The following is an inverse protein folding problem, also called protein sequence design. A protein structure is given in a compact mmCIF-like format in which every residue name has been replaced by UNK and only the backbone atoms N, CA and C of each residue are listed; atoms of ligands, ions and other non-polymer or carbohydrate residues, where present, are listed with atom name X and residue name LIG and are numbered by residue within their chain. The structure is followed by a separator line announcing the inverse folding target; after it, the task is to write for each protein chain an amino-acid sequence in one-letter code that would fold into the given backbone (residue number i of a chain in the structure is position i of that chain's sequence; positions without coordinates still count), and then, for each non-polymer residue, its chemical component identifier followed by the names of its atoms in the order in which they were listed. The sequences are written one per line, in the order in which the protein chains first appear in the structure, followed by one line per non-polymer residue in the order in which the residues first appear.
data_IF_521033470134
#
_entry.id   IF_521033470134
#
_cell.length_a   1.000
_cell.length_b   1.000
_cell.length_c   1.000
_cell.angle_alpha   90.00
_cell.angle_beta   90.00
_cell.angle_gamma   90.00
#
_symmetry.space_group_name_H-M   'P 1'
#
loop_
_entity.id
_entity.type
_entity.pdbx_description
1 polymer ?
#
# COMPACT_ATOMS: atom_id res chain seq x y z
N UNK A 1 -51.09 -2.88 42.98
CA UNK A 1 -51.12 -1.05 42.80
C UNK A 1 -50.33 -1.32 41.27
N UNK A 2 -50.84 -0.65 40.23
CA UNK A 2 -50.28 -0.54 38.96
C UNK A 2 -49.87 0.56 38.83
N UNK A 3 -48.48 1.15 38.42
CA UNK A 3 -47.80 2.27 37.64
C UNK A 3 -48.12 2.08 36.17
N UNK A 4 -48.22 2.88 35.67
CA UNK A 4 -48.52 3.42 34.09
C UNK A 4 -47.75 4.41 33.99
N UNK A 5 -46.70 4.10 33.80
CA UNK A 5 -45.32 5.14 33.29
C UNK A 5 -45.98 5.37 31.32
N UNK A 6 -46.48 6.71 31.34
CA UNK A 6 -46.44 6.93 29.94
C UNK A 6 -45.64 6.93 29.14
N UNK A 7 -45.00 6.68 28.04
CA UNK A 7 -44.15 6.35 26.83
C UNK A 7 -44.20 8.38 26.09
N UNK A 8 -43.31 9.39 26.30
CA UNK A 8 -43.68 10.32 25.55
C UNK A 8 -43.48 9.89 24.39
N UNK A 9 -43.97 10.54 23.59
CA UNK A 9 -43.83 10.71 22.10
C UNK A 9 -42.73 10.84 21.53
N UNK A 10 -41.49 9.67 21.03
CA UNK A 10 -40.40 10.47 20.65
C UNK A 10 -41.03 10.86 18.97
N UNK A 11 -41.02 12.14 18.90
CA UNK A 11 -41.63 12.91 17.94
C UNK A 11 -40.35 12.37 16.46
N UNK A 12 -40.67 10.97 15.36
CA UNK A 12 -39.45 10.88 14.66
C UNK A 12 -39.17 11.60 13.81
N UNK A 13 -38.17 12.63 14.13
CA UNK A 13 -37.20 13.26 13.25
C UNK A 13 -37.02 12.67 12.12
N UNK A 14 -38.13 12.21 11.20
CA UNK A 14 -37.39 11.90 9.27
C UNK A 14 -36.61 12.83 9.48
N UNK A 15 -34.99 11.87 9.52
CA UNK A 15 -34.01 11.91 8.60
C UNK A 15 -34.40 12.16 6.95
N UNK A 16 -34.45 13.58 7.10
CA UNK A 16 -34.78 13.75 5.33
C UNK A 16 -33.83 12.98 4.40
N UNK A 17 -34.12 11.95 4.02
CA UNK A 17 -33.33 11.10 3.12
C UNK A 17 -32.28 12.20 2.01
N UNK A 18 -31.24 12.24 2.09
CA UNK A 18 -30.71 13.28 0.85
C UNK A 18 -31.19 12.50 -0.31
N UNK A 19 -31.70 13.70 -1.28
CA UNK A 19 -31.97 12.70 -2.59
C UNK A 19 -30.49 12.47 -3.17
N UNK A 20 -30.75 11.33 -3.28
CA UNK A 20 -29.94 10.41 -4.05
C UNK A 20 -29.44 11.10 -5.22
N UNK A 21 -27.66 11.40 -4.86
CA UNK A 21 -26.73 11.99 -5.81
C UNK A 21 -27.32 10.79 -7.48
N UNK A 22 -27.22 11.46 -8.44
CA UNK A 22 -27.19 11.13 -9.59
C UNK A 22 -26.34 9.33 -9.17
N UNK A 23 -26.92 8.67 -9.68
CA UNK A 23 -26.11 7.08 -9.98
C UNK A 23 -25.11 7.17 -11.51
N UNK A 24 -24.00 7.41 -10.94
CA UNK A 24 -22.97 7.41 -11.81
C UNK A 24 -22.67 6.29 -12.55
N UNK A 25 -23.41 6.31 -14.12
CA UNK A 25 -23.19 4.94 -14.52
C UNK A 25 -21.58 4.76 -14.40
N UNK A 26 -22.02 3.09 -14.52
CA UNK A 26 -20.33 2.34 -13.98
C UNK A 26 -19.68 3.26 -15.28
N UNK A 27 -18.54 3.20 -14.61
CA UNK A 27 -17.31 3.71 -15.65
C UNK A 27 -16.83 2.45 -16.18
N UNK A 28 -16.61 2.62 -18.08
CA UNK A 28 -15.91 1.94 -18.36
C UNK A 28 -14.73 1.49 -18.69
N UNK A 29 -14.04 0.19 -18.61
CA UNK A 29 -12.89 -0.04 -17.98
C UNK A 29 -11.50 0.05 -19.03
N UNK A 30 -10.73 1.08 -18.63
CA UNK A 30 -10.21 0.62 -17.15
C UNK A 30 -11.09 1.97 -16.31
N UNK A 31 -11.27 1.45 -15.42
CA UNK A 31 -12.25 2.20 -14.55
C UNK A 31 -11.40 2.50 -12.86
N UNK A 32 -11.68 3.79 -12.36
CA UNK A 32 -10.79 4.06 -10.70
C UNK A 32 -12.30 4.68 -9.98
N UNK A 33 -12.52 4.43 -8.84
CA UNK A 33 -13.36 4.67 -8.19
C UNK A 33 -12.23 5.22 -6.59
N UNK A 34 -12.37 7.00 -7.07
CA UNK A 34 -12.01 8.14 -6.31
C UNK A 34 -12.84 8.12 -4.89
N UNK A 35 -12.54 6.92 -4.26
CA UNK A 35 -13.27 7.71 -2.69
C UNK A 35 -12.66 8.40 -1.41
N UNK A 36 -13.60 9.30 -1.48
CA UNK A 36 -12.48 10.34 0.09
C UNK A 36 -13.86 10.87 1.13
N UNK A 37 -13.05 11.69 2.05
CA UNK A 37 -13.70 12.11 2.86
C UNK A 37 -13.22 13.55 2.55
N UNK A 38 -14.24 14.89 2.72
CA UNK A 38 -13.76 16.54 3.13
C UNK A 38 -14.57 16.78 4.33
N UNK A 39 -14.33 17.62 5.12
CA UNK A 39 -14.95 18.57 5.64
C UNK A 39 -15.14 19.86 5.27
N UNK A 40 -13.82 20.35 5.24
CA UNK A 40 -14.04 21.93 4.33
C UNK A 40 -13.55 22.34 2.87
N UNK A 41 -13.72 21.19 2.22
CA UNK A 41 -13.48 20.85 0.70
C UNK A 41 -12.10 20.63 0.10
N UNK A 42 -11.45 20.71 0.89
CA UNK A 42 -9.88 20.81 0.27
C UNK A 42 -9.41 19.68 -0.67
N UNK A 43 -9.71 18.48 0.15
CA UNK A 43 -9.57 16.98 -0.32
C UNK A 43 -10.54 16.55 -1.56
N UNK A 44 -10.98 17.25 -1.35
CA UNK A 44 -12.45 17.10 -2.55
C UNK A 44 -12.12 18.21 -4.04
N UNK A 45 -11.06 19.31 -3.85
CA UNK A 45 -10.32 20.02 -4.76
C UNK A 45 -9.13 18.95 -5.63
N UNK A 46 -8.15 18.39 -4.03
CA UNK A 46 -7.37 17.46 -4.92
C UNK A 46 -7.85 16.04 -5.68
N UNK A 47 -9.40 15.91 -5.17
CA UNK A 47 -9.97 14.37 -5.76
C UNK A 47 -10.49 14.90 -7.30
N UNK A 48 -10.76 16.22 -7.48
CA UNK A 48 -11.08 16.65 -8.64
C UNK A 48 -9.88 16.97 -9.88
N UNK A 49 -8.94 16.75 -9.30
CA UNK A 49 -7.78 17.12 -10.20
C UNK A 49 -7.32 15.84 -10.35
N UNK A 50 -6.94 15.24 -9.44
CA UNK A 50 -6.64 13.78 -9.57
C UNK A 50 -7.47 12.86 -10.66
N UNK A 51 -9.01 13.06 -10.26
CA UNK A 51 -9.72 12.54 -11.49
C UNK A 51 -9.36 13.14 -13.06
N UNK A 52 -8.93 14.43 -12.81
CA UNK A 52 -8.59 14.63 -14.93
C UNK A 52 -7.01 14.48 -15.14
N UNK A 53 -6.49 14.20 -13.90
CA UNK A 53 -4.79 13.29 -14.29
C UNK A 53 -5.44 11.79 -14.59
N UNK A 54 -6.39 10.90 -14.07
CA UNK A 54 -6.69 9.96 -14.96
C UNK A 54 -7.73 9.55 -15.85
N UNK A 55 -8.40 10.77 -16.01
CA UNK A 55 -9.07 10.68 -17.24
C UNK A 55 -8.02 11.23 -18.54
N UNK A 56 -6.90 11.66 -18.74
CA UNK A 56 -5.95 12.17 -19.40
C UNK A 56 -5.19 11.24 -20.00
N UNK A 57 -5.56 10.08 -18.79
CA UNK A 57 -4.44 8.82 -19.91
C UNK A 57 -5.73 7.51 -20.20
N UNK A 58 -6.75 8.21 -20.70
CA UNK A 58 -8.19 7.06 -20.87
C UNK A 58 -8.69 6.16 -19.68
N UNK A 59 -8.30 6.27 -18.34
CA UNK A 59 -9.15 6.07 -17.37
C UNK A 59 -10.27 6.28 -16.66
N UNK A 60 -11.47 5.68 -16.75
CA UNK A 60 -12.26 7.16 -16.47
C UNK A 60 -12.94 6.34 -14.90
N UNK A 61 -13.25 7.63 -14.08
CA UNK A 61 -12.84 7.89 -12.74
C UNK A 61 -14.43 8.40 -12.28
N UNK A 62 -14.53 7.79 -11.18
CA UNK A 62 -15.80 7.82 -10.79
C UNK A 62 -15.84 8.55 -9.29
N UNK A 63 -16.08 9.71 -8.69
CA UNK A 63 -16.37 10.08 -7.64
C UNK A 63 -17.12 9.60 -6.32
N UNK A 64 -16.87 9.21 -5.57
CA UNK A 64 -17.26 8.46 -3.98
C UNK A 64 -17.46 9.94 -3.02
N UNK A 65 -17.99 10.21 -1.95
CA UNK A 65 -18.16 10.99 -0.85
C UNK A 65 -18.25 9.87 0.55
N UNK A 66 -17.89 9.33 1.44
CA UNK A 66 -17.95 8.58 2.45
C UNK A 66 -19.03 9.44 3.39
N UNK A 67 -20.00 8.53 4.39
CA UNK A 67 -20.74 9.19 4.90
C UNK A 67 -20.39 9.92 6.35
N UNK A 68 -21.03 10.95 6.29
CA UNK A 68 -20.61 11.91 7.57
C UNK A 68 -21.33 11.41 8.73
N UNK A 69 -20.27 11.39 9.63
CA UNK A 69 -20.05 10.84 10.92
C UNK A 69 -20.72 11.81 12.49
N UNK A 70 -20.57 12.89 12.06
CA UNK A 70 -20.80 14.15 13.03
C UNK A 70 -22.00 14.75 12.90
N UNK A 71 -22.97 14.80 13.85
CA UNK A 71 -24.01 15.39 14.21
C UNK A 71 -24.35 16.62 13.03
N UNK A 72 -25.28 17.03 12.30
CA UNK A 72 -25.53 18.46 11.85
C UNK A 72 -25.34 19.60 12.88
N UNK A 73 -25.48 19.43 14.20
CA UNK A 73 -25.31 20.41 15.36
C UNK A 73 -23.65 21.02 15.38
N UNK A 74 -22.89 19.42 15.39
CA UNK A 74 -21.28 19.10 15.51
C UNK A 74 -20.55 20.46 14.29
N UNK A 75 -21.39 19.77 12.53
CA UNK A 75 -20.77 19.89 11.90
C UNK A 75 -21.09 22.09 11.86
N UNK A 76 -22.37 22.61 11.76
CA UNK A 76 -23.00 23.61 12.55
C UNK A 76 -21.65 24.45 13.05
N UNK A 77 -21.68 23.83 14.51
CA UNK A 77 -20.76 24.53 15.80
C UNK A 77 -18.62 24.23 15.06
N UNK A 78 -18.68 23.49 13.92
CA UNK A 78 -17.73 23.93 13.18
C UNK A 78 -17.19 24.47 11.73
N UNK A 79 -18.61 25.39 11.48
CA UNK A 79 -18.45 25.63 10.34
C UNK A 79 -18.25 25.16 9.15
N UNK A 80 -18.74 23.81 9.32
CA UNK A 80 -18.23 22.96 8.16
C UNK A 80 -19.58 23.52 7.22
N UNK A 81 -18.86 23.46 5.74
CA UNK A 81 -19.66 23.53 4.52
C UNK A 81 -20.73 22.71 4.12
N UNK A 82 -21.42 22.93 3.44
CA UNK A 82 -22.46 21.85 2.81
C UNK A 82 -21.27 20.86 1.98
N UNK A 83 -21.74 19.46 1.75
CA UNK A 83 -21.33 18.38 0.99
C UNK A 83 -21.55 19.03 -0.47
N UNK A 84 -20.62 18.59 -1.20
CA UNK A 84 -20.84 18.69 -2.76
C UNK A 84 -22.76 17.97 -3.00
N UNK A 85 -23.34 18.66 -4.31
CA UNK A 85 -24.34 18.38 -4.49
C UNK A 85 -24.12 16.83 -5.48
N UNK A 86 -23.09 16.80 -6.29
CA UNK A 86 -22.95 16.53 -7.27
C UNK A 86 -22.05 15.29 -7.11
N UNK A 87 -21.52 14.72 -6.04
CA UNK A 87 -20.66 13.69 -5.90
C UNK A 87 -21.55 12.36 -4.80
N UNK A 88 -21.40 11.48 -5.46
CA UNK A 88 -21.99 9.96 -4.81
C UNK A 88 -21.82 9.65 -3.57
N UNK A 89 -22.99 9.52 -2.48
CA UNK A 89 -22.73 9.10 -1.25
C UNK A 89 -22.37 7.48 -1.09
N UNK A 90 -20.97 7.21 -0.61
CA UNK A 90 -20.49 6.25 -0.74
C UNK A 90 -21.66 5.14 0.66
N UNK A 91 -22.76 4.87 0.23
CA UNK A 91 -23.46 4.10 1.17
C UNK A 91 -23.48 2.71 1.20
N UNK A 92 -23.79 1.75 2.04
CA UNK A 92 -23.84 0.20 2.25
C UNK A 92 -23.53 -0.75 1.35
N UNK A 93 -25.14 0.05 0.68
CA UNK A 93 -25.34 -0.70 -0.59
C UNK A 93 -24.85 -1.05 -1.53
N UNK A 94 -24.20 0.35 -1.79
CA UNK A 94 -22.70 0.45 -2.50
C UNK A 94 -21.27 -0.35 -2.74
N UNK A 95 -21.33 -0.86 -1.52
CA UNK A 95 -19.64 -1.15 -1.55
C UNK A 95 -19.79 -2.86 -1.88
N UNK A 96 -20.92 -3.07 -2.02
CA UNK A 96 -20.73 -4.60 -3.39
C UNK A 96 -20.32 -4.22 -4.76
N UNK A 97 -20.64 -2.80 -4.96
CA UNK A 97 -20.47 -2.69 -6.37
C UNK A 97 -18.85 -2.25 -6.64
N UNK A 98 -17.95 -1.63 -5.41
CA UNK A 98 -16.85 -1.49 -5.40
C UNK A 98 -15.63 -2.67 -6.13
N UNK A 99 -15.87 -3.44 -5.94
CA UNK A 99 -15.36 -4.85 -6.78
C UNK A 99 -15.20 -4.40 -8.40
N UNK A 100 -16.22 -3.57 -8.91
CA UNK A 100 -16.78 -4.06 -10.64
C UNK A 100 -15.20 -2.85 -10.51
N UNK A 101 -14.73 -1.69 -10.14
CA UNK A 101 -13.69 -1.06 -10.55
C UNK A 101 -12.17 -1.63 -10.55
N UNK A 102 -11.24 -1.09 -11.50
CA UNK A 102 -9.98 -1.64 -11.87
C UNK A 102 -9.06 -1.34 -10.43
N UNK A 103 -9.21 -0.13 -10.02
CA UNK A 103 -8.35 0.70 -8.75
C UNK A 103 -9.01 1.88 -8.39
N UNK A 104 -8.54 1.90 -7.16
CA UNK A 104 -9.22 2.76 -5.84
C UNK A 104 -8.09 4.22 -5.57
N UNK A 105 -8.57 5.61 -5.79
CA UNK A 105 -7.92 6.20 -4.91
C UNK A 105 -8.31 6.78 -3.77
N UNK A 106 -7.83 6.91 -2.55
CA UNK A 106 -8.27 7.23 -0.93
C UNK A 106 -8.16 8.45 -0.26
N UNK A 107 -8.65 9.40 -0.55
CA UNK A 107 -8.77 10.84 -0.50
C UNK A 107 -9.16 11.04 1.40
N UNK A 108 -8.18 11.53 1.73
CA UNK A 108 -9.09 11.25 3.46
C UNK A 108 -7.70 12.97 4.13
N UNK A 109 -8.64 13.83 4.94
CA UNK A 109 -8.11 14.96 5.54
C UNK A 109 -6.98 14.19 7.07
N UNK A 110 -6.61 14.43 7.09
CA UNK A 110 -5.34 13.95 8.55
C UNK A 110 -6.34 14.20 9.51
N UNK A 111 -5.95 13.16 10.71
CA UNK A 111 -6.14 13.21 12.05
C UNK A 111 -5.12 12.83 12.65
N UNK A 112 -4.38 13.93 13.55
CA UNK A 112 -3.36 13.37 14.37
C UNK A 112 -2.34 12.30 13.76
N UNK A 113 -1.87 12.21 12.18
CA UNK A 113 -1.29 11.69 11.48
C UNK A 113 -2.04 10.73 11.11
N UNK A 114 -3.27 10.20 11.04
CA UNK A 114 -3.67 9.46 10.52
C UNK A 114 -5.22 9.52 9.96
N UNK A 115 -6.13 8.76 8.79
CA UNK A 115 -6.86 9.16 8.30
C UNK A 115 -8.38 9.69 9.31
N UNK A 116 -8.70 10.76 8.96
CA UNK A 116 -10.93 10.65 9.83
C UNK A 116 -11.37 9.70 9.97
N UNK A 117 -12.15 9.26 11.25
CA UNK A 117 -12.99 8.52 11.47
C UNK A 117 -14.17 8.47 10.39
N UNK A 118 -14.91 9.06 9.63
CA UNK A 118 -15.23 8.92 8.73
C UNK A 118 -14.46 7.93 7.30
N UNK A 119 -13.73 8.33 7.35
CA UNK A 119 -12.50 7.39 6.52
C UNK A 119 -12.76 6.01 6.71
N UNK A 120 -12.18 5.80 8.45
CA UNK A 120 -12.48 4.93 9.42
C UNK A 120 -13.51 3.85 9.04
N UNK A 121 -14.45 4.99 9.40
CA UNK A 121 -15.74 3.76 9.11
C UNK A 121 -16.45 3.05 8.13
N UNK A 122 -15.92 3.67 6.90
CA UNK A 122 -16.12 3.30 5.47
C UNK A 122 -15.39 2.10 5.85
N UNK A 123 -13.51 2.21 5.93
CA UNK A 123 -12.95 0.72 5.96
C UNK A 123 -13.78 -0.32 7.09
N UNK A 124 -14.29 0.48 8.27
CA UNK A 124 -14.23 -0.66 8.86
C UNK A 124 -16.31 -1.26 8.57
N UNK A 125 -16.72 -0.57 7.50
CA UNK A 125 -17.91 -1.34 7.09
C UNK A 125 -17.77 -2.32 5.76
N UNK A 126 -16.31 -2.69 5.51
CA UNK A 126 -15.71 -3.60 4.60
C UNK A 126 -15.67 -4.92 4.49
N UNK A 127 -15.83 -5.40 6.10
CA UNK A 127 -15.70 -6.61 6.24
C UNK A 127 -16.12 -7.56 5.07
N UNK A 128 -17.36 -7.78 4.77
CA UNK A 128 -17.53 -8.21 3.45
C UNK A 128 -16.56 -8.57 2.71
N UNK A 129 -15.97 -7.43 2.11
CA UNK A 129 -15.18 -7.35 1.10
C UNK A 129 -13.93 -8.04 1.57
N UNK A 130 -13.29 -8.13 2.55
CA UNK A 130 -12.45 -8.25 3.27
C UNK A 130 -11.85 -9.87 3.51
N UNK A 131 -13.36 -10.31 3.97
CA UNK A 131 -13.88 -11.79 4.26
C UNK A 131 -13.53 -12.72 2.56
N UNK A 132 -14.45 -12.37 1.49
CA UNK A 132 -14.55 -12.51 0.18
C UNK A 132 -13.19 -12.29 -0.48
N UNK A 133 -12.50 -11.73 -0.20
CA UNK A 133 -10.71 -10.93 -0.52
C UNK A 133 -11.39 -10.53 -1.80
N UNK A 134 -12.48 -9.74 -2.49
CA UNK A 134 -13.43 -9.28 -3.16
C UNK A 134 -12.33 -8.28 -3.80
N UNK A 135 -11.22 -7.02 -3.01
CA UNK A 135 -10.57 -6.47 -3.42
C UNK A 135 -8.47 -7.09 -3.54
N UNK A 136 -8.44 -7.64 -3.26
CA UNK A 136 -7.28 -8.93 -4.00
C UNK A 136 -6.59 -8.41 -4.95
N UNK A 137 -5.55 -8.06 -4.86
CA UNK A 137 -4.59 -7.54 -6.08
C UNK A 137 -5.07 -6.30 -7.16
N UNK A 138 -6.38 -5.62 -6.03
CA UNK A 138 -6.61 -4.44 -6.98
C UNK A 138 -5.45 -3.48 -6.64
N UNK A 139 -5.71 -2.38 -7.62
CA UNK A 139 -4.18 -1.32 -7.01
C UNK A 139 -5.39 -0.40 -6.34
N UNK A 140 -4.49 0.73 -5.48
CA UNK A 140 -5.16 1.19 -4.57
C UNK A 140 -3.49 2.69 -4.34
N UNK A 141 -3.98 3.80 -4.18
CA UNK A 141 -3.46 5.03 -4.23
C UNK A 141 -4.46 5.82 -3.02
N UNK A 142 -3.29 6.82 -2.10
CA UNK A 142 -3.49 7.51 -0.79
C UNK A 142 -3.46 9.11 -1.58
N UNK A 143 -4.40 10.20 -1.24
CA UNK A 143 -3.99 11.81 -1.30
C UNK A 143 -4.85 12.12 -0.04
N UNK A 144 -4.33 13.30 0.53
CA UNK A 144 -4.18 13.34 2.19
C UNK A 144 -4.02 15.25 1.96
N UNK A 145 -4.96 15.86 3.38
CA UNK A 145 -4.88 17.19 3.38
C UNK A 145 -4.31 17.22 4.91
N UNK A 146 -3.41 18.28 5.47
CA UNK A 146 -3.23 18.55 6.51
C UNK A 146 -3.25 20.26 6.86
N UNK A 147 -3.29 20.29 8.10
CA UNK A 147 -3.30 21.86 9.03
C UNK A 147 -1.90 22.15 8.67
N UNK A 148 -0.69 21.50 9.40
CA UNK A 148 0.55 22.18 8.62
C UNK A 148 1.77 21.81 7.69
N UNK A 149 3.03 21.59 7.79
CA UNK A 149 3.84 21.39 7.21
C UNK A 149 4.41 19.81 7.15
N UNK A 150 4.19 19.79 8.43
CA UNK A 150 4.56 18.28 9.30
C UNK A 150 4.08 17.22 10.13
N UNK A 151 2.56 17.77 10.06
CA UNK A 151 1.35 17.38 11.15
C UNK A 151 0.89 16.26 9.98
N UNK A 152 1.23 15.18 9.55
CA UNK A 152 0.86 13.56 9.36
C UNK A 152 1.05 14.08 7.88
N UNK A 153 1.62 14.56 7.14
CA UNK A 153 1.82 14.63 5.07
C UNK A 153 2.38 13.52 5.39
N UNK A 154 2.80 12.57 5.85
CA UNK A 154 3.50 11.27 5.22
C UNK A 154 3.09 10.37 6.36
N UNK A 155 3.16 10.30 7.09
CA UNK A 155 2.07 9.40 8.42
C UNK A 155 0.71 8.77 8.29
N UNK A 156 0.00 9.99 7.15
CA UNK A 156 -1.43 9.76 6.83
C UNK A 156 -1.50 8.90 5.99
N UNK A 157 -0.81 8.73 4.97
CA UNK A 157 -0.23 7.89 4.17
C UNK A 157 0.11 6.48 4.60
N UNK A 158 0.76 6.45 5.52
CA UNK A 158 1.98 5.36 5.84
C UNK A 158 0.57 4.27 6.42
N UNK A 159 -0.11 5.29 7.34
CA UNK A 159 -0.79 4.35 8.38
C UNK A 159 -1.72 4.17 7.43
N UNK A 160 -2.95 4.52 6.26
CA UNK A 160 -3.94 4.28 5.92
C UNK A 160 -3.07 2.68 4.50
N UNK A 161 -1.93 2.79 4.59
CA UNK A 161 -1.45 1.36 3.64
C UNK A 161 -2.01 0.20 4.43
N UNK A 162 -2.48 0.18 5.65
CA UNK A 162 -2.07 -1.31 6.43
C UNK A 162 -3.87 -1.62 6.25
N UNK A 163 -4.81 -0.73 5.56
CA UNK A 163 -6.22 -1.02 5.61
C UNK A 163 -6.32 -1.76 3.56
N UNK A 164 -4.86 -1.01 2.94
CA UNK A 164 -4.77 -1.50 1.59
C UNK A 164 -4.69 -3.33 2.02
N UNK A 165 -3.51 -3.14 2.49
CA UNK A 165 -2.44 -4.34 2.71
C UNK A 165 -3.19 -5.54 3.09
N UNK A 166 -4.10 -5.24 4.56
CA UNK A 166 -5.12 -6.03 4.71
C UNK A 166 -6.29 -6.67 3.91
N UNK A 167 -6.75 -6.07 2.92
CA UNK A 167 -7.76 -6.00 1.61
C UNK A 167 -6.81 -6.84 0.36
N UNK A 168 -5.51 -6.71 0.49
CA UNK A 168 -4.77 -7.56 -0.03
C UNK A 168 -4.65 -6.68 -1.38
N UNK A 169 -4.79 -5.35 -1.54
CA UNK A 169 -4.44 -4.68 -2.39
C UNK A 169 -2.89 -4.05 -2.88
N UNK A 170 -2.60 -3.88 -3.97
CA UNK A 170 -1.45 -3.19 -4.27
C UNK A 170 -1.51 -1.97 -3.98
N UNK A 171 -0.18 -1.21 -3.15
CA UNK A 171 0.11 -0.14 -2.69
C UNK A 171 0.76 0.61 -3.93
N UNK A 172 0.16 1.66 -5.06
CA UNK A 172 0.81 2.40 -5.93
C UNK A 172 1.20 3.76 -5.25
N UNK A 173 2.61 4.20 -4.96
CA UNK A 173 2.98 5.19 -4.39
C UNK A 173 2.89 6.45 -5.36
N UNK A 174 3.11 7.31 -5.78
CA UNK A 174 3.75 9.26 -6.33
C UNK A 174 5.36 8.39 -6.54
N UNK A 175 6.14 7.98 -6.16
CA UNK A 175 7.72 8.35 -6.10
C UNK A 175 7.62 9.68 -5.97
N UNK A 176 9.17 9.78 -7.06
CA UNK A 176 8.99 11.17 -6.89
C UNK A 176 8.74 11.77 -8.78
N UNK A 177 7.92 10.63 -8.91
CA UNK A 177 7.70 10.76 -10.51
C UNK A 177 7.00 12.27 -10.82
N UNK A 178 6.73 13.29 -10.07
CA UNK A 178 5.89 14.32 -10.49
C UNK A 178 7.37 15.19 -9.71
N UNK A 179 8.35 15.28 -10.01
CA UNK A 179 9.69 15.92 -9.81
C UNK A 179 9.43 17.21 -10.33
N UNK A 180 9.51 16.90 -12.11
CA UNK A 180 9.61 17.68 -13.12
C UNK A 180 8.26 18.48 -12.75
N UNK A 181 7.10 18.58 -11.88
CA UNK A 181 6.08 19.16 -11.96
C UNK A 181 6.20 19.82 -10.50
N UNK A 182 6.94 19.80 -9.86
CA UNK A 182 6.99 20.77 -8.79
C UNK A 182 7.32 20.14 -7.28
N UNK A 183 7.73 18.84 -7.23
CA UNK A 183 7.45 18.02 -5.85
C UNK A 183 9.17 17.97 -5.20
N UNK A 184 10.29 18.75 -5.97
CA UNK A 184 11.26 18.75 -5.26
C UNK A 184 11.72 20.78 -5.14
N UNK A 185 10.48 20.57 -5.23
CA UNK A 185 10.01 22.49 -4.85
C UNK A 185 10.80 23.03 -3.89
N UNK A 186 11.65 23.94 -3.80
CA UNK A 186 11.56 24.66 -2.33
C UNK A 186 12.16 26.03 -2.05
N UNK A 187 11.03 26.85 -3.08
CA UNK A 187 11.11 28.06 -3.28
C UNK A 187 9.34 28.63 -2.92
N UNK A 188 8.62 27.53 -2.33
CA UNK A 188 7.44 27.68 -1.98
C UNK A 188 7.00 26.41 -0.93
N UNK A 189 5.62 26.96 -0.13
CA UNK A 189 5.28 26.20 1.18
C UNK A 189 4.24 25.19 0.30
N UNK A 190 4.81 23.92 0.03
CA UNK A 190 3.10 23.11 -0.39
C UNK A 190 3.45 21.59 0.14
N UNK A 191 2.10 20.61 0.01
CA UNK A 191 1.96 19.30 0.18
C UNK A 191 2.68 18.55 -1.54
N UNK A 192 2.63 16.89 -1.06
CA UNK A 192 3.15 16.62 -1.80
C UNK A 192 4.01 15.74 -1.23
N UNK A 193 4.45 13.88 -1.54
CA UNK A 193 5.41 13.46 -0.69
C UNK A 193 5.43 12.24 -1.88
N UNK A 194 7.03 11.28 -1.38
CA UNK A 194 7.00 10.51 -2.31
C UNK A 194 5.55 9.02 -2.15
N UNK A 195 4.81 9.11 -1.09
CA UNK A 195 3.56 8.74 -1.06
C UNK A 195 2.43 8.60 -1.84
N UNK A 196 2.51 10.02 -2.12
CA UNK A 196 1.29 10.54 -2.33
C UNK A 196 1.33 12.04 -2.63
N UNK A 197 0.05 12.36 -3.33
CA UNK A 197 -0.44 14.22 -3.34
C UNK A 197 -1.23 14.02 -2.36
N UNK A 198 -0.44 15.36 -1.75
CA UNK A 198 -1.44 16.27 -0.01
C UNK A 198 -1.81 17.53 -0.51
N UNK A 199 -2.19 18.22 0.12
CA UNK A 199 -2.58 19.93 0.52
C UNK A 199 -2.24 20.15 1.67
N UNK A 200 -1.67 21.18 1.81
CA UNK A 200 -1.33 22.06 3.33
C UNK A 200 -3.27 23.00 3.54
N UNK A 201 -3.70 23.34 4.05
CA UNK A 201 -4.99 23.55 4.64
C UNK A 201 -4.62 24.86 5.40
N UNK A 202 -3.84 24.96 6.17
CA UNK A 202 -3.28 26.18 6.95
C UNK A 202 -3.85 25.89 8.02
N UNK A 203 -3.50 26.47 9.73
CA UNK A 203 -3.60 26.16 10.59
C UNK A 203 -5.39 26.77 11.02
N UNK A 204 -5.92 27.20 10.40
CA UNK A 204 -7.06 27.48 10.27
C UNK A 204 -7.84 27.55 9.36
N UNK A 205 -7.51 26.64 8.39
CA UNK A 205 -8.24 25.81 6.83
C UNK A 205 -8.70 26.79 5.80
N UNK A 206 -7.87 27.83 5.83
CA UNK A 206 -7.75 29.14 5.03
C UNK A 206 -7.28 29.06 3.92
N UNK A 207 -6.06 28.03 3.57
CA UNK A 207 -5.14 27.89 2.78
C UNK A 207 -5.54 27.14 1.70
N UNK A 208 -6.22 27.23 0.81
CA UNK A 208 -6.44 26.51 0.00
C UNK A 208 -5.74 25.52 -1.07
N UNK A 209 -5.68 24.50 -2.13
CA UNK A 209 -4.70 23.97 -2.51
C UNK A 209 -4.18 24.47 -3.77
N UNK A 210 -2.77 24.64 -3.62
CA UNK A 210 -1.93 25.85 -4.53
C UNK A 210 -1.91 25.37 -6.03
N UNK A 211 -1.34 25.83 -6.97
CA UNK A 211 -1.31 25.73 -8.10
C UNK A 211 -0.32 24.45 -8.53
N UNK A 212 0.87 24.61 -7.59
CA UNK A 212 1.60 23.51 -7.30
C UNK A 212 1.21 21.82 -7.11
N UNK A 213 0.67 22.20 -5.65
CA UNK A 213 -0.13 20.57 -5.43
C UNK A 213 -1.49 20.49 -6.21
N UNK A 214 -2.23 21.33 -6.91
CA UNK A 214 -2.75 20.82 -7.93
C UNK A 214 -1.78 19.94 -9.26
N UNK A 215 -0.80 20.82 -9.66
CA UNK A 215 -0.21 19.72 -10.41
C UNK A 215 0.35 18.40 -10.18
N UNK A 216 0.53 18.79 -8.60
CA UNK A 216 1.45 17.09 -8.54
C UNK A 216 0.05 16.40 -8.43
N UNK A 217 -1.31 16.75 -7.70
CA UNK A 217 -2.79 15.90 -7.97
C UNK A 217 -2.48 15.50 -9.11
N UNK A 218 -2.87 16.21 -10.07
CA UNK A 218 -3.03 15.59 -11.68
C UNK A 218 -1.90 14.31 -11.83
N UNK A 219 -0.69 15.11 -11.19
CA UNK A 219 0.31 14.06 -12.01
C UNK A 219 0.14 12.52 -11.20
N UNK A 220 -0.31 12.39 -10.51
CA UNK A 220 -0.45 11.52 -9.68
C UNK A 220 -1.82 10.68 -9.85
N UNK A 221 -2.54 11.13 -10.55
CA UNK A 221 -3.73 10.14 -11.01
C UNK A 221 -3.40 10.04 -12.86
N UNK A 222 -2.25 10.77 -13.03
CA UNK A 222 -1.59 10.20 -14.91
C UNK A 222 -0.48 9.38 -14.40
N UNK A 223 -0.34 8.90 -13.22
CA UNK A 223 0.96 7.99 -12.99
C UNK A 223 -0.47 6.63 -12.34
N UNK A 224 -1.24 6.80 -11.81
CA UNK A 224 -1.64 5.69 -11.58
C UNK A 224 -2.93 5.26 -12.41
N UNK A 225 -3.13 6.36 -13.23
CA UNK A 225 -4.21 5.71 -14.44
C UNK A 225 -3.27 4.72 -15.59
N UNK A 226 -2.20 5.01 -15.62
CA UNK A 226 -1.10 4.43 -16.46
C UNK A 226 -0.85 3.14 -15.57
N UNK A 227 -0.95 3.41 -13.78
CA UNK A 227 -0.50 1.70 -13.21
C UNK A 227 -1.76 0.52 -13.72
N UNK A 228 -3.07 1.06 -13.53
CA UNK A 228 -3.91 0.89 -14.14
C UNK A 228 -4.65 0.14 -15.16
N UNK A 229 -4.14 0.62 -16.27
CA UNK A 229 -4.17 0.49 -17.83
C UNK A 229 -3.37 -1.14 -17.67
N UNK A 230 -2.00 -1.13 -17.09
CA UNK A 230 -1.14 -2.39 -16.99
C UNK A 230 -1.90 -3.71 -16.54
N UNK A 231 -3.23 -3.37 -15.60
CA UNK A 231 -3.90 -4.86 -15.25
C UNK A 231 -4.99 -5.09 -16.32
N UNK A 232 -5.33 -4.19 -16.86
CA UNK A 232 -6.87 -4.49 -17.74
C UNK A 232 -6.42 -4.25 -19.29
N UNK A 233 -5.53 -4.35 -19.96
CA UNK A 233 -4.49 -4.12 -21.16
C UNK A 233 -4.14 -5.63 -21.44
N UNK A 234 -4.01 -6.57 -22.36
CA UNK A 234 -3.71 -7.81 -22.55
C UNK A 234 -2.26 -8.42 -21.79
N UNK A 235 -1.94 -9.12 -21.45
CA UNK A 235 -0.42 -8.72 -21.25
C UNK A 235 0.62 -9.25 -22.21
N UNK A 236 1.95 -8.73 -22.23
CA UNK A 236 2.72 -8.75 -23.73
C UNK A 236 3.06 -9.91 -23.73
N UNK A 237 3.48 -10.66 -24.53
CA UNK A 237 4.18 -12.58 -24.91
C UNK A 237 6.02 -12.25 -24.51
N UNK A 238 6.12 -11.18 -23.69
CA UNK A 238 7.43 -11.40 -23.28
C UNK A 238 7.58 -12.19 -21.80
N UNK A 239 8.43 -13.45 -21.22
CA UNK A 239 8.20 -14.18 -20.26
C UNK A 239 8.40 -13.69 -19.38
N UNK A 240 7.79 -12.80 -17.94
CA UNK A 240 8.22 -12.01 -16.70
C UNK A 240 9.61 -12.34 -15.90
N UNK A 241 10.25 -11.63 -15.39
CA UNK A 241 11.55 -12.14 -14.89
C UNK A 241 11.61 -10.64 -13.35
N UNK A 242 11.36 -11.76 -12.24
CA UNK A 242 11.91 -11.27 -11.04
C UNK A 242 13.02 -11.67 -10.83
N UNK A 243 13.80 -10.60 -9.97
CA UNK A 243 14.44 -10.99 -9.02
C UNK A 243 14.19 -10.56 -7.39
N UNK A 244 14.98 -11.94 -6.80
CA UNK A 244 14.89 -11.99 -5.23
C UNK A 244 16.20 -11.54 -4.78
N UNK A 245 16.36 -10.72 -3.76
CA UNK A 245 17.29 -10.42 -3.49
C UNK A 245 17.75 -10.44 -1.90
N UNK A 246 18.73 -11.45 -1.27
CA UNK A 246 18.41 -11.02 0.16
C UNK A 246 18.96 -11.47 0.89
N UNK A 247 19.36 -11.36 2.44
CA UNK A 247 20.58 -11.57 3.12
C UNK A 247 20.22 -12.77 3.85
N UNK A 248 20.78 -13.67 4.45
CA UNK A 248 20.86 -14.56 5.33
C UNK A 248 22.16 -15.20 6.05
N UNK A 249 21.90 -14.54 7.33
CA UNK A 249 23.17 -14.89 8.18
C UNK A 249 23.15 -16.26 8.32
N UNK A 250 21.98 -17.17 9.01
CA UNK A 250 21.49 -18.10 9.53
C UNK A 250 20.73 -19.29 8.83
N UNK A 251 20.41 -18.66 7.10
CA UNK A 251 19.88 -19.98 6.28
C UNK A 251 18.13 -19.81 6.42
N UNK A 252 17.42 -19.28 7.51
CA UNK A 252 16.05 -19.21 7.68
C UNK A 252 15.82 -18.07 6.38
N UNK A 253 16.40 -17.06 6.10
CA UNK A 253 15.70 -16.43 5.15
C UNK A 253 15.91 -16.91 3.61
N UNK A 254 17.26 -17.69 3.61
CA UNK A 254 17.07 -18.42 2.20
C UNK A 254 16.21 -19.60 2.18
N UNK A 255 15.99 -20.06 3.14
CA UNK A 255 14.99 -20.90 2.98
C UNK A 255 13.94 -20.67 2.32
N UNK A 256 12.95 -19.59 2.79
CA UNK A 256 11.78 -18.42 2.45
C UNK A 256 12.12 -18.38 0.75
N UNK A 257 13.59 -17.87 0.54
CA UNK A 257 13.80 -17.22 -0.84
C UNK A 257 13.73 -18.70 -1.94
N UNK A 258 14.44 -19.71 -1.34
CA UNK A 258 14.13 -20.65 -1.86
C UNK A 258 12.52 -21.42 -2.44
N UNK A 259 11.77 -21.25 -1.40
CA UNK A 259 10.29 -21.81 -1.48
C UNK A 259 9.69 -20.98 -2.31
N UNK A 260 9.49 -19.30 -2.22
CA UNK A 260 8.97 -18.63 -3.24
C UNK A 260 9.86 -18.83 -4.34
N UNK A 261 10.69 -18.44 -4.89
CA UNK A 261 11.58 -18.77 -6.25
C UNK A 261 10.67 -19.60 -6.71
N UNK A 262 11.21 -21.31 -6.02
CA UNK A 262 10.37 -22.24 -6.78
C UNK A 262 8.90 -21.90 -7.18
N UNK A 263 7.97 -21.61 -6.56
CA UNK A 263 7.04 -21.24 -6.58
C UNK A 263 6.69 -19.87 -7.73
N UNK A 264 7.21 -19.40 -8.09
CA UNK A 264 7.45 -18.28 -8.98
C UNK A 264 7.77 -19.19 -10.22
N UNK A 265 8.80 -19.99 -10.51
CA UNK A 265 9.24 -20.31 -11.29
C UNK A 265 8.40 -21.71 -12.40
N UNK A 266 7.29 -22.24 -11.11
CA UNK A 266 6.61 -23.50 -11.35
C UNK A 266 5.34 -22.08 -12.35
N UNK A 267 5.02 -21.02 -11.89
CA UNK A 267 3.68 -20.15 -12.37
C UNK A 267 4.51 -19.52 -14.00
N UNK A 268 5.33 -19.83 -13.98
CA UNK A 268 5.95 -19.55 -15.76
C UNK A 268 7.19 -18.25 -15.27
N UNK A 269 7.14 -17.96 -14.35
CA UNK A 269 8.31 -16.92 -14.37
C UNK A 269 9.82 -16.63 -14.40
N UNK A 270 10.42 -16.19 -15.26
CA UNK A 270 12.04 -16.28 -14.85
C UNK A 270 12.59 -15.93 -13.58
N UNK A 271 12.86 -16.66 -12.60
CA UNK A 271 13.71 -16.10 -11.17
C UNK A 271 14.61 -16.02 -11.71
N UNK A 272 16.11 -14.81 -11.18
CA UNK A 272 17.26 -14.54 -10.73
C UNK A 272 17.34 -14.09 -9.49
N UNK A 273 18.14 -14.85 -8.28
CA UNK A 273 18.31 -14.97 -7.19
C UNK A 273 19.79 -14.47 -6.81
N UNK A 274 19.84 -13.52 -5.55
CA UNK A 274 20.56 -13.27 -5.66
C UNK A 274 21.11 -12.15 -3.86
N UNK A 275 22.34 -12.45 -3.28
CA UNK A 275 22.27 -12.22 -1.77
C UNK A 275 22.89 -10.84 -1.88
N UNK A 276 22.55 -10.26 -0.86
CA UNK A 276 22.98 -8.68 -0.39
C UNK A 276 24.24 -8.93 -0.08
N UNK A 277 25.38 -8.03 -0.35
CA UNK A 277 26.71 -7.99 0.28
C UNK A 277 27.00 -7.76 1.72
N UNK A 278 27.62 -9.12 2.36
CA UNK A 278 28.27 -9.43 3.41
C UNK A 278 28.96 -8.33 3.84
N UNK A 279 28.87 -7.51 5.54
CA UNK A 279 29.23 -6.47 6.39
C UNK A 279 30.28 -6.61 7.03
N UNK A 280 30.03 -8.23 7.63
CA UNK A 280 30.77 -8.67 8.19
C UNK A 280 31.88 -9.02 8.26
N UNK A 281 32.91 -9.29 8.87
CA UNK A 281 34.28 -9.85 8.23
C UNK A 281 34.33 -11.49 9.08
N UNK A 282 34.97 -12.21 8.43
CA UNK A 282 34.95 -14.14 8.65
C UNK A 282 35.46 -14.25 10.08
N UNK A 283 35.84 -13.63 10.62
CA UNK A 283 36.28 -13.67 12.26
C UNK A 283 35.05 -13.59 13.08
N UNK A 284 34.54 -12.62 12.29
CA UNK A 284 32.96 -12.17 13.87
C UNK A 284 32.30 -13.18 13.29
N UNK A 285 31.86 -13.62 11.75
CA UNK A 285 30.87 -14.79 11.47
C UNK A 285 31.15 -15.95 12.04
N UNK A 286 32.48 -16.15 12.66
CA UNK A 286 33.16 -17.32 12.99
C UNK A 286 32.70 -17.35 14.55
N UNK A 287 33.27 -16.11 15.06
CA UNK A 287 32.74 -15.99 16.48
C UNK A 287 30.84 -15.82 16.51
N UNK A 288 29.77 -15.90 15.71
CA UNK A 288 28.80 -15.41 15.83
C UNK A 288 28.27 -17.21 15.66
N UNK A 289 28.84 -18.05 15.25
CA UNK A 289 28.26 -19.36 14.46
C UNK A 289 27.51 -19.43 13.24
N UNK A 290 28.13 -18.41 12.38
CA UNK A 290 27.08 -18.08 10.91
C UNK A 290 27.80 -19.47 10.45
N UNK A 291 27.16 -20.10 9.77
CA UNK A 291 27.22 -21.31 8.82
C UNK A 291 27.72 -20.35 7.11
N UNK A 292 28.59 -21.31 6.75
CA UNK A 292 28.69 -21.01 5.61
C UNK A 292 28.03 -20.40 4.49
N UNK A 293 28.38 -18.95 3.69
CA UNK A 293 26.85 -18.20 2.93
C UNK A 293 26.57 -19.53 1.84
N UNK A 294 25.36 -19.04 1.19
CA UNK A 294 24.65 -19.42 0.32
C UNK A 294 25.82 -19.50 -0.72
N UNK A 295 25.68 -20.24 -2.17
CA UNK A 295 26.45 -20.24 -3.35
C UNK A 295 25.70 -18.81 -4.38
N UNK A 296 24.39 -18.82 -3.79
CA UNK A 296 24.28 -17.49 -5.06
C UNK A 296 24.77 -15.92 -5.33
N UNK A 297 24.60 -16.02 -6.66
CA UNK A 297 25.76 -14.51 -6.71
C UNK A 297 25.19 -13.10 -6.31
N UNK A 298 26.84 -12.40 -5.18
CA UNK A 298 25.91 -11.11 -4.29
C UNK A 298 25.47 -10.13 -5.67
N UNK A 299 24.59 -8.97 -5.52
CA UNK A 299 24.17 -7.95 -5.95
C UNK A 299 24.98 -6.97 -5.65
N UNK A 300 26.24 -7.11 -5.89
CA UNK A 300 27.10 -5.70 -5.32
C UNK A 300 26.81 -4.33 -5.91
N UNK A 301 27.86 -3.39 -5.71
CA UNK A 301 27.51 -2.17 -6.30
C UNK A 301 27.57 -1.75 -7.71
N UNK A 302 28.60 -2.81 -8.55
CA UNK A 302 28.44 -2.90 -9.91
C UNK A 302 27.22 -3.52 -10.72
N UNK A 303 26.47 -4.23 -10.36
CA UNK A 303 25.34 -5.20 -10.66
C UNK A 303 24.12 -4.44 -10.50
N UNK A 304 23.78 -3.31 -9.31
CA UNK A 304 22.81 -2.74 -8.78
C UNK A 304 21.99 -2.25 -9.59
N UNK A 305 22.68 -1.55 -10.89
CA UNK A 305 21.61 -1.35 -11.86
C UNK A 305 20.95 -2.44 -12.64
N UNK A 306 21.47 -3.43 -12.48
CA UNK A 306 19.95 -5.00 -13.14
C UNK A 306 19.25 -4.63 -12.52
N UNK A 307 18.83 -4.33 -11.37
CA UNK A 307 17.64 -4.57 -10.57
C UNK A 307 16.71 -3.71 -12.01
N UNK A 308 17.07 -2.71 -12.71
CA UNK A 308 16.12 -1.88 -13.67
C UNK A 308 15.50 -3.17 -15.17
N UNK A 309 16.34 -3.87 -15.37
CA UNK A 309 15.94 -5.01 -15.89
C UNK A 309 14.95 -6.21 -15.54
N UNK A 310 14.19 -6.03 -14.43
CA UNK A 310 13.25 -7.27 -13.78
C UNK A 310 11.83 -6.31 -14.17
N UNK A 311 10.76 -7.12 -13.81
CA UNK A 311 9.74 -6.62 -13.72
C UNK A 311 8.87 -6.34 -12.25
N UNK A 312 9.24 -7.43 -11.44
CA UNK A 312 9.63 -7.22 -10.27
C UNK A 312 10.91 -7.49 -9.02
N UNK A 313 10.79 -7.79 -8.07
CA UNK A 313 12.33 -7.84 -6.91
C UNK A 313 11.15 -8.18 -5.88
N UNK A 314 11.54 -8.93 -5.49
CA UNK A 314 11.58 -9.77 -3.93
C UNK A 314 12.78 -9.18 -2.95
N UNK A 315 12.32 -8.72 -1.42
CA UNK A 315 13.24 -8.65 -1.09
C UNK A 315 13.08 -9.61 0.30
N UNK A 316 14.21 -10.14 0.33
CA UNK A 316 14.18 -11.44 1.55
C UNK A 316 14.95 -10.70 2.74
N UNK A 317 14.19 -10.33 4.15
CA UNK A 317 14.85 -9.50 5.25
C UNK A 317 14.75 -9.95 6.46
N UNK A 318 16.25 -10.54 7.05
CA UNK A 318 16.10 -10.83 7.85
C UNK A 318 16.05 -9.74 9.32
N UNK A 319 15.19 -9.83 10.30
CA UNK A 319 14.84 -8.40 11.40
C UNK A 319 15.64 -7.95 12.25
N UNK A 320 15.93 -6.93 12.69
CA UNK A 320 17.06 -6.32 13.73
C UNK A 320 15.27 -5.25 14.27
N UNK A 321 15.11 -5.55 15.11
CA UNK A 321 14.42 -4.88 16.07
C UNK A 321 12.71 -4.20 15.33
N UNK A 322 12.29 -5.02 14.56
CA UNK A 322 11.03 -4.87 13.30
C UNK A 322 11.79 -3.36 12.10
N UNK A 323 13.19 -3.56 11.71
CA UNK A 323 13.91 -3.27 10.60
C UNK A 323 14.98 -4.04 10.01
N UNK A 324 15.18 -4.04 8.90
CA UNK A 324 16.50 -4.09 8.05
C UNK A 324 17.68 -4.43 8.71
N UNK A 325 18.45 -5.43 8.44
CA UNK A 325 19.53 -5.92 8.89
C UNK A 325 20.68 -5.07 8.00
N UNK A 326 21.75 -4.27 8.94
CA UNK A 326 22.28 -3.80 8.21
C UNK A 326 22.94 -3.72 7.01
N UNK A 327 23.03 -5.14 6.44
CA UNK A 327 23.56 -5.60 5.15
C UNK A 327 22.15 -4.99 4.42
N UNK A 328 21.05 -5.65 4.30
CA UNK A 328 20.15 -4.78 3.35
C UNK A 328 20.10 -3.60 3.30
N UNK A 329 19.94 -3.04 4.98
CA UNK A 329 20.23 -1.60 4.97
C UNK A 329 21.33 -0.69 3.29
N UNK A 330 22.13 -1.21 3.74
CA UNK A 330 23.07 -1.03 2.65
C UNK A 330 23.52 -1.53 1.63
N UNK A 331 22.35 -2.61 1.41
CA UNK A 331 21.64 -2.56 -0.50
C UNK A 331 21.02 -1.43 -1.11
N UNK A 332 20.34 -1.28 -0.09
CA UNK A 332 19.31 0.06 -0.05
C UNK A 332 19.91 1.21 -0.72
N UNK A 333 20.77 1.67 0.39
CA UNK A 333 21.96 2.54 0.16
C UNK A 333 22.54 2.85 -1.04
N UNK A 334 23.01 1.86 -2.07
CA UNK A 334 23.82 1.59 -2.53
C UNK A 334 22.96 1.99 -4.15
N UNK A 335 21.75 1.64 -3.67
CA UNK A 335 20.50 2.13 -5.16
C UNK A 335 19.86 3.34 -5.60
N UNK A 336 21.23 4.43 -4.89
CA UNK A 336 20.94 6.28 -5.29
C UNK A 336 20.61 6.41 -6.47
N UNK A 337 21.72 5.85 -7.09
CA UNK A 337 21.18 5.97 -9.14
C UNK A 337 20.10 5.88 -9.59
N UNK A 338 19.44 4.37 -9.11
CA UNK A 338 17.78 4.16 -9.51
C UNK A 338 17.40 4.96 -9.23
N UNK A 339 17.33 5.01 -7.51
CA UNK A 339 16.31 6.52 -7.15
C UNK A 339 16.50 7.61 -8.00
N UNK A 340 17.38 8.20 -8.33
CA UNK A 340 18.04 9.49 -9.11
C UNK A 340 17.35 9.21 -10.80
N UNK A 341 17.51 8.51 -11.16
CA UNK A 341 16.85 8.34 -12.14
C UNK A 341 15.68 8.04 -12.79
N UNK A 342 14.90 7.21 -11.66
CA UNK A 342 13.26 6.69 -11.72
C UNK A 342 13.47 5.33 -11.78
N UNK A 343 13.86 4.53 -12.01
CA UNK A 343 14.69 3.41 -12.92
C UNK A 343 13.63 2.13 -12.66
N UNK A 344 13.06 2.27 -10.93
CA UNK A 344 12.70 1.02 -10.18
C UNK A 344 10.99 1.94 -10.49
N UNK A 345 10.92 2.69 -10.73
CA UNK A 345 9.52 3.77 -10.54
C UNK A 345 7.84 2.64 -11.51
N UNK A 346 7.21 2.16 -10.87
CA UNK A 346 6.27 1.32 -11.33
C UNK A 346 6.21 -0.46 -11.85
N UNK A 347 7.81 -0.73 -11.30
CA UNK A 347 8.54 -2.12 -10.96
C UNK A 347 7.64 -2.80 -9.75
N UNK A 348 7.20 -3.90 -9.60
CA UNK A 348 6.54 -4.34 -8.37
C UNK A 348 7.71 -4.95 -7.85
N UNK A 349 7.11 -5.05 -5.98
CA UNK A 349 8.29 -4.64 -5.13
C UNK A 349 7.35 -5.63 -3.87
N UNK A 350 8.00 -6.67 -3.33
CA UNK A 350 7.16 -7.13 -2.15
C UNK A 350 8.49 -7.22 -1.35
N UNK A 351 8.34 -8.06 -0.01
CA UNK A 351 8.88 -8.53 0.91
C UNK A 351 8.83 -9.82 1.85
N UNK A 352 9.55 -10.59 2.03
CA UNK A 352 9.39 -11.35 3.17
C UNK A 352 10.62 -11.61 4.11
N UNK A 353 10.38 -11.86 5.55
CA UNK A 353 11.17 -11.79 6.85
C UNK A 353 11.65 -13.15 7.34
N UNK A 354 12.45 -12.66 8.59
CA UNK A 354 12.77 -13.83 9.29
C UNK A 354 13.05 -12.98 10.63
N UNK A 355 12.22 -12.91 11.46
CA UNK A 355 12.40 -12.67 12.74
C UNK A 355 12.81 -13.94 14.26
N UNK A 356 13.48 -13.84 15.25
CA UNK A 356 13.80 -14.64 16.20
C UNK A 356 12.69 -14.91 17.00
N UNK A 357 11.48 -13.95 17.51
CA UNK A 357 10.57 -13.99 18.33
C UNK A 357 9.05 -14.44 18.01
N UNK A 358 7.81 -14.30 18.14
CA UNK A 358 6.73 -13.93 18.19
C UNK A 358 6.20 -12.63 18.53
N UNK A 359 5.94 -11.92 17.77
CA UNK A 359 6.03 -10.19 17.14
C UNK A 359 7.29 -9.38 17.61
N UNK A 360 8.52 -10.31 17.22
CA UNK A 360 9.55 -9.54 17.61
C UNK A 360 10.18 -8.40 16.32
N UNK A 361 8.66 -8.27 15.30
CA UNK A 361 9.09 -7.47 14.15
C UNK A 361 8.40 -8.12 12.85
N UNK A 362 7.68 -8.89 12.82
CA UNK A 362 6.61 -9.74 11.94
C UNK A 362 5.99 -8.59 11.10
N UNK A 363 5.81 -7.41 11.34
CA UNK A 363 4.82 -7.18 10.38
C UNK A 363 5.54 -5.65 10.51
N UNK A 364 6.53 -4.85 11.37
CA UNK A 364 7.21 -3.69 11.52
C UNK A 364 8.08 -3.94 10.60
N UNK A 365 8.85 -4.92 10.41
CA UNK A 365 10.07 -5.07 9.10
C UNK A 365 9.79 -4.95 8.17
N UNK A 366 8.23 -5.23 7.56
CA UNK A 366 7.79 -5.20 6.23
C UNK A 366 7.84 -3.13 6.11
N UNK A 367 6.57 -3.19 7.48
CA UNK A 367 6.67 -1.45 7.38
C UNK A 367 7.57 -0.72 6.96
N UNK A 368 8.90 -0.83 7.92
CA UNK A 368 9.71 0.28 7.88
C UNK A 368 10.61 -0.36 6.24
N UNK A 369 10.26 -1.19 5.71
CA UNK A 369 11.11 -1.65 4.36
C UNK A 369 10.34 -0.75 3.37
N UNK A 370 8.60 -0.57 3.07
CA UNK A 370 8.06 -0.06 2.47
C UNK A 370 8.22 1.35 1.99
N UNK A 371 8.85 2.17 3.15
CA UNK A 371 9.70 3.96 2.83
C UNK A 371 10.53 3.57 1.28
N UNK A 372 11.28 2.33 1.13
CA UNK A 372 12.26 2.29 0.16
C UNK A 372 11.59 2.04 -0.87
N UNK A 373 10.33 1.17 -0.98
CA UNK A 373 9.46 0.67 -1.95
C UNK A 373 8.99 2.23 -2.79
N UNK A 374 8.71 3.02 -1.55
CA UNK A 374 7.92 4.41 -1.99
C UNK A 374 8.65 5.76 -2.52
N UNK A 375 9.75 5.91 -1.70
CA UNK A 375 11.09 6.83 -2.86
C UNK A 375 11.03 6.16 -3.83
N UNK A 376 11.18 5.00 -4.50
CA UNK A 376 11.51 3.92 -5.55
C UNK A 376 10.85 4.14 -6.29
N UNK A 377 9.32 4.48 -5.97
CA UNK A 377 7.81 4.81 -6.63
C UNK A 377 7.57 3.43 -7.39
N UNK A 378 8.26 2.13 -6.60
CA UNK A 378 7.64 0.82 -6.62
C UNK A 378 6.77 0.73 -6.24
N UNK A 379 5.93 -0.37 -7.16
CA UNK A 379 4.66 -0.56 -7.04
C UNK A 379 4.49 -1.56 -5.80
N UNK A 380 3.87 -1.49 -4.30
CA UNK A 380 4.19 -2.97 -3.19
C UNK A 380 2.63 -3.90 -3.52
N UNK A 381 3.03 -4.72 -3.40
CA UNK A 381 2.43 -6.38 -3.76
C UNK A 381 2.58 -6.88 -2.43
N UNK A 382 1.31 -6.56 -1.66
CA UNK A 382 1.16 -7.20 -0.40
C UNK A 382 1.23 -8.74 -0.19
N UNK A 383 1.11 -9.82 0.48
CA UNK A 383 1.01 -11.40 0.78
C UNK A 383 -0.95 -11.22 0.89
N UNK A 384 -1.59 -9.89 1.49
CA UNK A 384 -2.90 -9.97 1.96
C UNK A 384 -3.62 -11.35 2.72
N UNK A 385 -4.50 -10.92 2.88
CA UNK A 385 -5.01 -12.53 3.49
C UNK A 385 -5.24 -13.93 2.25
N UNK A 386 -4.62 -13.81 1.51
CA UNK A 386 -4.76 -14.68 0.16
C UNK A 386 -4.30 -16.32 0.40
N UNK A 387 -3.28 -16.47 1.79
CA UNK A 387 -2.85 -18.05 2.50
C UNK A 387 -3.90 -17.81 2.91
N UNK A 388 -4.90 -17.29 3.77
CA UNK A 388 -5.61 -17.89 4.86
C UNK A 388 -6.24 -19.18 4.37
N UNK A 389 -6.53 -19.82 3.50
CA UNK A 389 -6.23 -21.90 3.39
C UNK A 389 -5.18 -22.46 3.11
N UNK A 390 -4.11 -21.45 3.00
CA UNK A 390 -2.67 -22.08 3.25
C UNK A 390 -2.32 -22.09 4.68
N UNK A 391 -2.73 -21.23 5.73
CA UNK A 391 -2.59 -21.45 7.24
C UNK A 391 -2.14 -20.37 7.71
N UNK A 392 -2.44 -19.47 6.42
CA UNK A 392 -2.37 -17.77 7.37
C UNK A 392 -3.57 -17.90 8.38
N UNK A 393 -4.59 -18.35 8.38
CA UNK A 393 -5.69 -18.62 9.63
C UNK A 393 -5.16 -19.07 10.60
N UNK A 394 -4.56 -19.88 10.81
CA UNK A 394 -4.24 -20.97 11.66
C UNK A 394 -4.21 -20.58 12.87
N UNK A 395 -4.74 -21.04 13.77
CA UNK A 395 -4.66 -21.08 15.65
C UNK A 395 -4.04 -21.72 16.19
N UNK A 396 -3.81 -23.23 15.84
CA UNK A 396 -3.19 -24.40 15.96
C UNK A 396 -1.39 -24.53 16.55
N UNK A 397 -0.90 -24.00 15.51
CA UNK A 397 0.14 -24.12 15.51
C UNK A 397 1.33 -22.47 15.54
N UNK A 398 1.91 -22.42 16.28
CA UNK A 398 2.87 -20.71 15.98
C UNK A 398 3.97 -20.90 14.60
N UNK A 399 3.65 -20.02 13.87
CA UNK A 399 3.84 -19.74 12.33
C UNK A 399 3.82 -18.40 12.03
N UNK A 400 5.10 -17.86 11.18
CA UNK A 400 5.02 -16.62 10.70
C UNK A 400 4.30 -16.17 9.55
N UNK A 401 4.30 -15.15 8.96
CA UNK A 401 2.83 -15.04 8.15
C UNK A 401 1.88 -13.55 8.48
N UNK A 402 2.10 -12.09 7.45
CA UNK A 402 1.36 -11.33 7.88
C UNK A 402 0.72 -11.06 6.82
N UNK A 403 -0.15 -10.25 6.59
CA UNK A 403 -0.87 -9.48 5.33
C UNK A 403 0.18 -8.63 4.72
N UNK A 404 1.29 -8.15 5.40
CA UNK A 404 2.28 -7.94 4.64
C UNK A 404 2.91 -8.56 3.83
N UNK A 405 3.66 -10.08 4.83
CA UNK A 405 4.43 -10.57 3.86
C UNK A 405 4.52 -12.25 4.12
N UNK A 406 5.04 -12.89 3.60
CA UNK A 406 5.50 -14.37 4.88
C UNK A 406 6.64 -14.05 5.26
N UNK A 407 7.05 -14.86 6.14
CA UNK A 407 7.82 -15.24 7.25
C UNK A 407 7.73 -16.04 7.87
N UNK A 408 8.76 -16.39 8.80
CA UNK A 408 9.47 -17.45 9.63
C UNK A 408 9.64 -17.04 10.87
N UNK A 409 9.73 -17.22 11.58
CA UNK A 409 10.36 -17.52 13.36
C UNK A 409 11.78 -18.56 13.16
N UNK A 410 12.74 -17.70 13.76
CA UNK A 410 14.06 -18.80 13.51
C UNK A 410 14.01 -19.24 15.87
N UNK A 411 13.19 -19.11 16.64
CA UNK A 411 13.40 -19.31 17.50
C UNK A 411 14.42 -18.40 18.54
N UNK A 412 14.66 -18.26 19.80
CA UNK A 412 15.95 -17.22 20.24
C UNK A 412 16.84 -17.58 20.54
N UNK A 413 17.15 -18.87 20.45
CA UNK A 413 18.63 -19.79 20.01
C UNK A 413 18.86 -19.70 18.33
N UNK A 414 18.10 -19.53 17.49
CA UNK A 414 18.30 -19.85 16.07
C UNK A 414 17.91 -20.94 15.75
N UNK A 415 17.47 -22.01 16.35
CA UNK A 415 17.42 -23.43 16.04
C UNK A 415 16.23 -23.79 15.38
N UNK A 416 15.09 -22.91 15.46
CA UNK A 416 14.22 -22.99 15.00
C UNK A 416 13.95 -23.07 13.76
N UNK A 417 13.90 -24.19 12.60
CA UNK A 417 13.63 -24.14 11.21
C UNK A 417 12.17 -23.31 10.50
N UNK A 418 12.34 -23.22 9.20
CA UNK A 418 10.65 -22.88 8.57
C UNK A 418 9.68 -23.78 8.80
N UNK A 419 8.53 -23.92 9.15
CA UNK A 419 7.78 -24.89 9.84
C UNK A 419 7.12 -25.37 8.08
N UNK A 420 6.44 -26.00 7.96
CA UNK A 420 5.98 -26.69 7.16
C UNK A 420 4.54 -25.47 6.34
N UNK A 421 4.11 -25.16 7.68
CA UNK A 421 3.01 -23.92 7.51
C UNK A 421 3.28 -22.72 6.54
N UNK A 422 4.68 -21.94 7.35
CA UNK A 422 5.59 -20.95 7.34
C UNK A 422 6.24 -21.38 5.58
N UNK A 423 6.32 -22.25 5.31
CA UNK A 423 6.96 -22.48 3.89
C UNK A 423 6.09 -22.79 2.89
N UNK A 424 4.36 -23.07 3.61
CA UNK A 424 3.26 -23.17 2.49
C UNK A 424 2.86 -21.57 2.36
N UNK A 425 2.69 -20.94 3.41
CA UNK A 425 2.49 -19.59 3.19
C UNK A 425 3.65 -18.33 2.22
N UNK A 426 4.90 -19.01 2.05
CA UNK A 426 6.19 -18.41 1.36
C UNK A 426 5.82 -18.81 -0.14
N UNK A 427 5.44 -19.98 -0.68
CA UNK A 427 4.98 -20.68 -1.99
C UNK A 427 3.36 -19.43 -2.18
N UNK A 428 2.88 -19.51 -1.37
CA UNK A 428 1.27 -18.52 -1.93
C UNK A 428 1.57 -16.99 -2.08
N UNK A 429 2.78 -16.67 -1.29
CA UNK A 429 3.19 -15.30 -1.53
C UNK A 429 4.30 -15.49 -3.15
N UNK A 430 4.73 -15.97 -3.43
CA UNK A 430 5.38 -16.47 -4.90
C UNK A 430 4.47 -16.45 -5.83
N UNK A 431 3.19 -17.56 -5.82
CA UNK A 431 2.44 -17.61 -6.67
C UNK A 431 1.74 -15.97 -6.77
N UNK A 432 0.91 -15.39 -5.50
CA UNK A 432 1.10 -13.76 -5.50
C UNK A 432 0.64 -12.75 -6.19
N UNK A 433 2.34 -12.99 -5.81
CA UNK A 433 3.83 -12.18 -6.97
C UNK A 433 3.24 -12.66 -8.05
N UNK A 434 4.03 -13.76 -8.64
CA UNK A 434 4.14 -14.46 -9.65
C UNK A 434 2.81 -13.87 -10.55
N UNK A 435 1.30 -13.79 -10.58
CA UNK A 435 0.30 -13.69 -10.74
C UNK A 435 -0.04 -12.00 -11.40
N UNK A 436 0.43 -11.25 -10.10
CA UNK A 436 0.40 -10.18 -10.62
C UNK A 436 1.54 -9.59 -11.52
N UNK A 437 2.70 -9.78 -11.40
CA UNK A 437 3.82 -9.86 -12.16
C UNK A 437 3.37 -9.93 -13.53
N UNK A 438 2.88 -11.43 -13.95
CA UNK A 438 2.16 -11.62 -15.61
C UNK A 438 1.23 -10.74 -15.62
N UNK A 439 0.43 -9.98 -15.00
CA UNK A 439 -0.47 -9.20 -15.24
C UNK A 439 -0.51 -8.10 -15.95
N UNK A 440 0.94 -7.32 -15.12
CA UNK A 440 1.29 -5.92 -15.01
C UNK A 440 2.00 -5.62 -16.32
N UNK A 441 3.13 -6.72 -16.51
CA UNK A 441 4.33 -6.63 -17.46
C UNK A 441 3.66 -6.67 -18.91
N UNK A 442 4.21 -5.62 -19.44
CA UNK A 442 4.08 -4.79 -20.82
C UNK A 442 5.57 -5.62 -21.99
#
# INVERSE_FOLDING_TARGET
MGNTCSEPSVGVLEVAIQKGLPAQKKAASPSVAIVYYSTYGHVKVLADEIKKGLEATGTSADLFQVPETLPPTALQALGAPDKPADVMLLDRAFLSELPKYDGFMFGMPTRFGMMASQMKAFFDGTGSLWQSGALAGKLGATFVSTGTQQGGQETTHFTAVTQLVHHGMCYVPLGYQAGGDGQFDLNEIHGGSPWGASTLAGADGSRQPSALELKIAKKQGEVFGNAVKRTTTPAAAKKPKVCVVYYSTYGHVKKLADEIAASMKEEGVTVDMFQAPELLGADVLKKMGAPAKPSDAVMDHTKVQQLADYDGILFGIPTRFGSAAAQMKAFFDSTGSLWQSGALAGKLAGSFCSTGTLNGGQESTHMTTLTNFVHHGMIYVPLGYQAGGDGQFDMTEIHGGSPWGASTFAGADGSRQASAMELKIARRQGKVFASKVKQMVK
#
